data_IF_917531333722
#
_entry.id   IF_917531333722
#
_cell.length_a   1.000
_cell.length_b   1.000
_cell.length_c   1.000
_cell.angle_alpha   90.00
_cell.angle_beta   90.00
_cell.angle_gamma   90.00
#
_symmetry.space_group_name_H-M   'P 1'
#
loop_
_entity.id
_entity.type
_entity.pdbx_description
1 polymer ?
#
# COMPACT_ATOMS: atom_id res chain seq x y z
N UNK A 1 -4.00 5.09 -23.93
CA UNK A 1 -3.63 4.97 -22.67
C UNK A 1 -4.68 5.91 -21.66
N UNK A 2 -5.40 4.25 -21.18
CA UNK A 2 -6.43 5.08 -20.31
C UNK A 2 -5.41 5.77 -18.76
N UNK A 3 -6.19 6.86 -18.48
CA UNK A 3 -5.68 7.87 -17.26
C UNK A 3 -5.17 6.54 -15.64
N UNK A 4 -6.08 5.42 -15.38
CA UNK A 4 -5.90 4.28 -14.79
C UNK A 4 -4.48 3.97 -14.97
N UNK A 5 -4.16 3.51 -16.22
CA UNK A 5 -2.49 3.05 -16.83
C UNK A 5 -1.63 3.69 -16.16
N UNK A 6 -1.62 4.94 -16.22
CA UNK A 6 -0.53 5.96 -16.70
C UNK A 6 -0.46 6.27 -14.55
N UNK A 7 -1.48 6.02 -13.96
CA UNK A 7 -1.18 6.26 -12.31
C UNK A 7 -0.75 4.89 -11.79
N UNK A 8 -0.79 3.56 -12.65
CA UNK A 8 -0.40 2.55 -11.75
C UNK A 8 1.15 2.41 -12.66
N UNK A 9 1.16 3.02 -13.32
CA UNK A 9 2.52 2.76 -13.99
C UNK A 9 3.72 3.87 -13.39
N UNK A 10 2.71 4.84 -12.65
CA UNK A 10 3.72 6.05 -11.71
C UNK A 10 4.14 5.39 -10.60
N UNK A 11 4.02 4.24 -10.18
CA UNK A 11 4.67 3.35 -8.94
C UNK A 11 5.33 1.75 -9.52
N UNK A 12 6.71 1.63 -9.39
CA UNK A 12 7.50 0.24 -9.29
C UNK A 12 6.89 -0.90 -8.89
N UNK A 13 7.08 -1.85 -9.71
CA UNK A 13 6.01 -3.07 -9.30
C UNK A 13 6.20 -3.57 -8.02
N UNK A 14 7.33 -3.41 -7.23
CA UNK A 14 7.17 -3.57 -5.46
C UNK A 14 6.66 -2.49 -4.79
N UNK A 15 6.59 -1.14 -5.10
CA UNK A 15 5.92 -0.29 -4.74
C UNK A 15 4.46 -0.42 -4.71
N UNK A 16 3.92 -0.84 -5.70
CA UNK A 16 2.48 -1.11 -5.94
C UNK A 16 2.19 -2.69 -5.13
N UNK A 17 3.25 -3.58 -4.89
CA UNK A 17 3.03 -4.33 -4.28
C UNK A 17 2.55 -4.07 -2.39
N UNK A 18 3.66 -3.72 -2.38
CA UNK A 18 3.99 -2.87 -0.74
C UNK A 18 2.61 -2.20 -0.57
N UNK A 19 2.37 -1.20 -1.37
CA UNK A 19 0.61 -0.58 -1.46
C UNK A 19 0.05 -1.36 -1.33
N UNK A 20 -0.29 -2.02 -2.32
CA UNK A 20 -1.67 -3.23 -1.91
C UNK A 20 -1.89 -4.01 -0.44
N UNK A 21 -0.39 -4.50 0.27
CA UNK A 21 -0.82 -5.26 1.25
C UNK A 21 -0.63 -4.41 2.29
N UNK A 22 -0.57 -3.25 2.55
CA UNK A 22 -0.35 -2.10 3.11
C UNK A 22 -2.37 -1.60 3.38
N UNK A 23 -2.92 -1.74 1.78
CA UNK A 23 -3.96 -1.62 2.17
C UNK A 23 -5.26 -2.36 2.89
N UNK A 24 -4.95 -3.90 2.78
CA UNK A 24 -5.23 -4.81 3.17
C UNK A 24 -5.10 -4.85 4.62
N UNK A 25 -4.44 -4.15 5.15
CA UNK A 25 -4.22 -3.95 7.08
C UNK A 25 -3.07 -4.37 7.08
N UNK A 26 -1.97 -5.03 6.58
CA UNK A 26 -1.33 -5.77 6.89
C UNK A 26 -0.09 -5.18 7.81
N UNK A 27 0.49 -5.59 8.62
CA UNK A 27 1.54 -4.88 9.35
C UNK A 27 3.05 -4.99 8.03
N UNK A 28 3.56 -3.75 8.41
CA UNK A 28 5.31 -3.91 7.81
C UNK A 28 5.81 -5.25 8.69
N UNK A 29 6.09 -5.78 9.49
CA UNK A 29 6.73 -6.99 9.58
C UNK A 29 5.90 -8.06 9.19
N UNK A 30 5.04 -8.43 8.89
CA UNK A 30 4.06 -9.31 8.00
C UNK A 30 4.55 -8.97 6.40
N UNK A 31 4.28 -7.61 6.19
CA UNK A 31 4.80 -7.76 4.78
C UNK A 31 6.14 -8.18 4.30
N UNK A 32 6.90 -7.63 5.25
CA UNK A 32 8.54 -8.15 5.52
C UNK A 32 8.71 -9.21 5.38
N UNK A 33 8.10 -10.07 5.95
CA UNK A 33 8.43 -11.53 6.16
C UNK A 33 7.97 -12.38 4.68
N UNK A 34 6.94 -11.76 4.22
CA UNK A 34 6.13 -12.52 2.70
C UNK A 34 7.07 -12.13 1.41
N UNK A 35 7.39 -10.86 1.84
CA UNK A 35 8.45 -10.18 0.24
C UNK A 35 9.97 -10.76 0.52
N UNK A 36 10.46 -11.23 1.97
CA UNK A 36 12.26 -11.90 2.18
C UNK A 36 12.76 -10.31 2.36
N UNK A 37 12.06 -9.62 2.98
CA UNK A 37 12.83 -8.82 2.77
C UNK A 37 13.00 -7.63 4.43
N UNK A 38 13.14 -6.79 4.86
CA UNK A 38 13.58 -6.25 6.45
C UNK A 38 12.37 -5.15 6.07
N UNK A 39 11.68 -4.82 7.54
CA UNK A 39 10.49 -4.29 7.99
C UNK A 39 11.19 -2.63 7.17
N UNK A 40 11.91 -2.12 7.78
CA UNK A 40 12.45 -0.73 7.75
C UNK A 40 13.02 -0.64 5.76
N UNK A 41 12.75 -1.90 5.00
CA UNK A 41 13.05 -1.97 3.28
C UNK A 41 11.35 -1.91 2.53
N UNK A 42 10.32 -2.15 3.87
CA UNK A 42 9.18 -1.85 3.40
C UNK A 42 8.60 -0.31 3.89
N UNK A 43 9.09 0.14 5.00
CA UNK A 43 8.99 1.53 5.51
C UNK A 43 9.50 2.60 4.48
N UNK A 44 10.99 2.12 3.84
CA UNK A 44 11.17 2.73 2.51
C UNK A 44 10.39 2.92 1.51
N UNK A 45 9.78 1.77 0.99
CA UNK A 45 8.94 1.98 -0.50
C UNK A 45 7.84 2.58 0.23
N UNK A 46 7.00 2.67 1.59
CA UNK A 46 6.32 3.34 1.94
C UNK A 46 6.27 5.07 1.56
N UNK A 47 7.86 5.48 2.25
CA UNK A 47 7.33 6.72 2.20
C UNK A 47 7.97 7.06 0.76
N UNK A 48 8.49 6.28 -0.33
CA UNK A 48 8.89 6.63 -1.41
C UNK A 48 7.20 6.65 -2.47
N UNK A 49 6.68 5.84 -1.78
CA UNK A 49 5.32 5.47 -2.46
C UNK A 49 4.22 7.01 -1.92
N UNK A 50 4.33 7.15 -0.69
CA UNK A 50 3.60 8.51 -0.55
C UNK A 50 4.16 9.99 -1.01
N UNK A 51 5.70 10.00 -1.08
CA UNK A 51 6.14 11.28 -1.68
C UNK A 51 5.82 11.31 -3.17
N UNK A 52 6.09 9.97 -4.11
CA UNK A 52 5.14 10.00 -5.13
C UNK A 52 3.59 10.51 -5.52
N UNK A 53 2.99 9.88 -4.37
CA UNK A 53 1.41 10.56 -4.28
C UNK A 53 1.43 11.96 -3.75
N UNK A 54 2.09 12.55 -3.18
CA UNK A 54 1.85 13.66 -2.65
C UNK A 54 1.53 13.53 -0.81
N UNK A 55 1.37 12.52 -0.15
CA UNK A 55 0.21 12.01 0.90
C UNK A 55 1.36 11.55 1.84
N UNK A 56 0.50 12.46 3.46
CA UNK A 56 1.29 12.30 4.19
C UNK A 56 1.37 11.26 5.49
N UNK A 57 0.09 10.32 5.28
CA UNK A 57 0.17 9.20 6.52
C UNK A 57 -1.19 8.42 5.45
N UNK A 58 -1.32 7.11 6.17
CA UNK A 58 -1.32 5.64 5.77
C UNK A 58 -2.80 5.80 5.42
N UNK A 59 -3.62 6.32 6.28
CA UNK A 59 -4.98 6.73 5.99
C UNK A 59 -4.98 7.22 4.89
N UNK A 60 -4.55 8.54 4.07
CA UNK A 60 -4.52 9.20 2.65
C UNK A 60 -4.41 8.43 1.68
N UNK A 61 -2.86 7.85 2.30
CA UNK A 61 -2.62 6.77 1.06
C UNK A 61 -3.66 5.52 0.58
N UNK A 62 -4.34 5.49 1.83
CA UNK A 62 -5.42 3.86 1.48
C UNK A 62 -6.59 4.42 0.88
N UNK A 63 -6.86 5.69 1.23
CA UNK A 63 -7.95 6.48 0.27
C UNK A 63 -7.16 6.94 -1.13
N UNK A 64 -6.54 7.19 -1.35
CA UNK A 64 -5.96 7.50 -2.56
C UNK A 64 -5.86 6.39 -3.70
N UNK A 65 -5.30 5.04 -2.81
CA UNK A 65 -5.20 4.17 -3.47
C UNK A 65 -6.63 3.53 -4.12
N UNK A 66 -7.72 3.57 -3.19
CA UNK A 66 -8.85 3.06 -3.20
C UNK A 66 -9.48 4.33 -4.68
N UNK A 67 -9.85 5.73 -4.46
CA UNK A 67 -9.83 6.63 -5.21
C UNK A 67 -8.86 6.26 -7.20
N UNK A 68 -8.39 6.16 -6.94
CA UNK A 68 -7.58 5.67 -8.03
C UNK A 68 -7.27 4.06 -8.70
N UNK A 69 -8.34 3.52 -8.04
CA UNK A 69 -8.69 2.11 -8.21
C UNK A 69 -7.23 1.15 -8.48
N UNK A 70 -6.17 1.50 -7.50
CA UNK A 70 -5.36 0.78 -7.29
C UNK A 70 -5.54 -0.25 -6.27
N UNK A 71 -6.48 -0.06 -5.50
CA UNK A 71 -7.03 -0.99 -4.36
C UNK A 71 -9.00 -1.23 -4.42
N UNK A 72 -8.93 -2.01 -4.53
CA UNK A 72 -10.67 -2.31 -4.49
C UNK A 72 -10.63 -3.17 -3.08
N UNK A 73 -10.92 -3.10 -2.01
CA UNK A 73 -11.29 -3.79 -0.63
C UNK A 73 -12.51 -4.36 -0.71
N UNK A 74 -12.58 -5.67 -0.91
CA UNK A 74 -13.66 -6.59 -1.10
C UNK A 74 -14.82 -7.07 0.46
N UNK A 75 -15.24 -7.19 0.79
CA UNK A 75 -16.01 -7.20 1.91
C UNK A 75 -15.73 -8.35 2.69
N UNK A 76 -14.44 -9.52 2.28
CA UNK A 76 -13.71 -10.14 2.94
C UNK A 76 -12.95 -9.58 4.08
N UNK A 77 -12.08 -8.68 3.55
CA UNK A 77 -10.86 -7.84 3.55
C UNK A 77 -11.58 -6.66 4.63
N UNK A 78 -12.56 -6.39 5.11
CA UNK A 78 -12.94 -5.00 5.89
C UNK A 78 -12.98 -5.82 7.02
N UNK A 79 -12.77 -7.01 7.58
CA UNK A 79 -12.80 -7.80 9.06
C UNK A 79 -11.45 -7.56 9.33
N UNK A 80 -10.91 -7.07 8.70
CA UNK A 80 -9.24 -7.25 9.17
C UNK A 80 -9.35 -6.03 10.09
N UNK A 81 -9.74 -5.38 11.26
CA UNK A 81 -8.77 -4.26 11.65
C UNK A 81 -7.29 -4.75 12.56
N UNK A 82 -6.79 -3.09 12.75
CA UNK A 82 -5.41 -3.35 12.88
C UNK A 82 -4.72 -4.30 13.85
N UNK A 83 -4.09 -5.37 13.45
CA UNK A 83 -4.01 -6.76 14.15
C UNK A 83 -2.38 -6.09 15.22
N UNK A 84 -1.98 -5.13 15.24
CA UNK A 84 -0.95 -4.51 16.36
C UNK A 84 -1.22 -3.57 16.19
N UNK A 85 -1.94 -3.27 17.69
CA UNK A 85 -1.80 -2.35 18.61
C UNK A 85 -1.86 -2.98 19.62
N UNK A 86 -0.24 -3.21 20.07
CA UNK A 86 0.26 -3.70 20.94
C UNK A 86 1.79 -3.72 21.38
#
# INVERSE_FOLDING_TARGET
MSLQELVQHSFTPREREVLVRLCRGETYRSIARDLGISPHTVDTHIRRVRSKAGVTNRSQLVIMAVELGLYRPTLLEVQMGPSDEA
#
